data_IF_860539742098
#
_entry.id   IF_860539742098
#
_cell.length_a   1.000
_cell.length_b   1.000
_cell.length_c   1.000
_cell.angle_alpha   90.00
_cell.angle_beta   90.00
_cell.angle_gamma   90.00
#
_symmetry.space_group_name_H-M   'P 1'
#
loop_
_entity.id
_entity.type
_entity.pdbx_description
1 polymer ?
#
# COMPACT_ATOMS: atom_id res chain seq x y z
N UNK A 1 41.11 -15.95 -36.26
CA UNK A 1 40.85 -16.05 -34.59
C UNK A 1 39.89 -16.87 -34.37
N UNK A 2 39.94 -18.05 -33.74
CA UNK A 2 39.79 -18.95 -33.39
C UNK A 2 39.44 -19.07 -32.15
N UNK A 3 37.74 -18.96 -31.63
CA UNK A 3 37.67 -18.60 -30.13
C UNK A 3 37.47 -20.29 -29.87
N UNK A 4 38.21 -20.92 -28.73
CA UNK A 4 37.51 -21.90 -28.40
C UNK A 4 36.74 -21.73 -26.82
N UNK A 5 35.10 -22.57 -26.60
CA UNK A 5 34.32 -22.42 -25.46
C UNK A 5 34.89 -23.82 -24.59
N UNK A 6 35.33 -23.08 -23.50
CA UNK A 6 35.32 -23.92 -22.67
C UNK A 6 34.08 -24.40 -21.62
N UNK A 7 33.15 -25.63 -21.84
CA UNK A 7 32.13 -26.05 -20.90
C UNK A 7 32.70 -26.26 -19.66
N UNK A 8 32.04 -25.45 -18.21
CA UNK A 8 31.87 -26.09 -17.43
C UNK A 8 31.22 -26.92 -17.11
N UNK A 9 31.43 -28.16 -16.71
CA UNK A 9 29.90 -29.21 -16.02
C UNK A 9 30.37 -28.35 -14.50
N UNK A 10 28.73 -28.43 -14.01
CA UNK A 10 28.06 -27.94 -12.94
C UNK A 10 27.59 -29.75 -12.33
N UNK A 11 27.76 -30.28 -11.50
CA UNK A 11 27.86 -31.26 -10.63
C UNK A 11 26.72 -30.68 -9.85
N UNK A 12 25.67 -31.09 -9.92
CA UNK A 12 24.42 -31.02 -8.61
C UNK A 12 24.56 -31.87 -7.93
N UNK A 13 24.73 -32.11 -6.54
CA UNK A 13 24.26 -32.77 -5.50
C UNK A 13 22.95 -32.59 -4.90
N UNK A 14 22.12 -33.44 -5.34
CA UNK A 14 21.02 -33.39 -4.46
C UNK A 14 20.73 -34.29 -2.82
N UNK A 15 21.10 -33.87 -1.92
CA UNK A 15 20.86 -34.18 -0.70
C UNK A 15 19.30 -34.00 -0.36
N UNK A 16 18.50 -34.95 -0.23
CA UNK A 16 17.12 -35.67 -0.38
C UNK A 16 17.22 -36.28 1.64
N UNK A 17 17.20 -35.44 2.36
CA UNK A 17 16.29 -35.80 3.75
C UNK A 17 15.44 -36.37 4.04
N UNK A 18 15.01 -37.51 4.12
CA UNK A 18 14.05 -38.23 4.70
C UNK A 18 13.46 -37.71 6.07
N UNK A 19 12.80 -36.60 6.63
CA UNK A 19 11.89 -36.68 7.63
C UNK A 19 11.04 -37.75 7.77
N UNK A 20 11.11 -38.82 8.78
CA UNK A 20 9.85 -39.76 9.14
C UNK A 20 10.02 -39.08 10.48
N UNK A 21 8.33 -39.19 10.43
CA UNK A 21 7.84 -38.66 12.17
C UNK A 21 6.80 -39.30 12.23
N UNK A 22 6.70 -40.22 13.13
CA UNK A 22 5.61 -40.65 13.43
C UNK A 22 4.83 -40.35 14.27
N UNK A 23 3.36 -40.69 14.13
CA UNK A 23 1.90 -40.07 14.96
C UNK A 23 1.86 -41.10 16.37
N UNK A 24 1.73 -39.66 17.46
CA UNK A 24 1.24 -41.12 18.62
C UNK A 24 0.14 -40.69 19.06
N UNK A 25 -0.86 -41.73 18.75
CA UNK A 25 -1.68 -41.15 19.45
C UNK A 25 -2.12 -41.14 20.78
N UNK A 26 -2.59 -40.19 21.35
CA UNK A 26 -2.83 -39.81 22.58
C UNK A 26 -4.00 -40.21 23.08
N UNK A 27 -4.02 -40.85 24.06
CA UNK A 27 -5.50 -41.58 24.84
C UNK A 27 -6.47 -40.38 25.11
N UNK A 28 -7.41 -40.57 24.80
CA UNK A 28 -8.65 -40.26 25.85
C UNK A 28 -8.57 -40.31 27.28
N UNK A 29 -8.54 -39.21 27.87
CA UNK A 29 -8.96 -39.70 29.85
C UNK A 29 -10.54 -38.47 29.53
N UNK A 30 -11.49 -39.08 30.17
CA UNK A 30 -12.84 -38.76 30.32
C UNK A 30 -12.37 -38.19 31.61
N UNK A 31 -12.05 -36.77 32.12
CA UNK A 31 -12.78 -36.14 33.59
C UNK A 31 -13.81 -35.58 33.63
N UNK A 32 -14.84 -35.86 34.00
CA UNK A 32 -16.13 -35.37 35.23
C UNK A 32 -15.63 -34.17 35.79
N UNK A 33 -17.23 -33.00 34.62
CA UNK A 33 -16.55 -31.97 35.56
C UNK A 33 -17.71 -31.87 36.25
N UNK A 34 -17.76 -31.44 37.52
CA UNK A 34 -18.84 -31.32 38.59
C UNK A 34 -19.17 -29.73 37.76
N UNK A 35 -20.69 -29.68 37.94
CA UNK A 35 -21.16 -28.61 37.94
C UNK A 35 -20.74 -27.23 39.21
N UNK A 36 -20.06 -26.09 39.36
CA UNK A 36 -20.20 -25.37 40.38
C UNK A 36 -20.99 -24.17 39.49
N UNK A 37 -22.25 -23.90 39.84
CA UNK A 37 -22.83 -22.04 39.65
C UNK A 37 -21.86 -21.65 40.49
N UNK A 38 -20.98 -20.72 39.63
CA UNK A 38 -19.90 -19.63 39.92
C UNK A 38 -20.67 -18.35 39.05
N UNK A 39 -21.20 -16.93 39.97
CA UNK A 39 -21.82 -15.81 40.25
C UNK A 39 -20.70 -15.17 39.20
N UNK A 40 -21.40 -14.79 37.90
CA UNK A 40 -20.76 -14.08 36.83
C UNK A 40 -20.66 -12.60 37.28
N UNK A 41 -19.12 -12.13 36.77
CA UNK A 41 -18.88 -11.07 37.42
C UNK A 41 -18.68 -10.39 35.96
N UNK A 42 -20.10 -9.17 36.25
CA UNK A 42 -20.04 -8.35 35.13
C UNK A 42 -19.12 -7.55 35.22
N UNK A 43 -18.15 -7.93 34.20
CA UNK A 43 -17.21 -6.63 34.11
C UNK A 43 -17.40 -5.61 33.06
N UNK A 44 -17.69 -5.19 33.28
CA UNK A 44 -18.31 -3.37 32.62
C UNK A 44 -16.84 -3.14 32.57
N UNK A 45 -16.19 -3.53 30.77
CA UNK A 45 -15.47 -2.69 30.28
C UNK A 45 -15.83 -1.97 29.96
N UNK A 46 -15.47 -0.64 30.76
CA UNK A 46 -15.90 1.14 30.47
C UNK A 46 -14.41 1.14 29.50
N UNK A 47 -14.35 0.89 28.47
CA UNK A 47 -13.30 1.25 27.08
C UNK A 47 -13.62 2.84 27.35
N UNK A 48 -12.55 3.42 28.06
CA UNK A 48 -12.97 5.42 28.07
C UNK A 48 -12.14 5.19 26.63
N UNK A 49 -12.81 4.95 25.69
CA UNK A 49 -12.89 6.25 24.28
C UNK A 49 -11.75 7.47 24.90
N UNK A 50 -10.65 7.37 24.47
CA UNK A 50 -9.42 8.25 24.63
C UNK A 50 -10.05 9.42 23.25
N UNK A 51 -10.26 10.70 24.15
CA UNK A 51 -11.13 11.78 23.25
C UNK A 51 -9.78 12.31 22.08
N UNK A 52 -10.41 12.14 20.55
CA UNK A 52 -9.12 12.59 20.26
C UNK A 52 -8.04 11.23 19.06
N UNK A 53 -8.55 10.56 19.68
CA UNK A 53 -7.99 9.08 19.34
C UNK A 53 -8.96 8.45 17.97
N UNK A 54 -8.82 7.38 17.20
CA UNK A 54 -8.97 6.51 16.26
C UNK A 54 -8.22 5.46 16.14
N UNK A 55 -9.35 4.09 16.23
CA UNK A 55 -8.77 3.06 15.69
C UNK A 55 -9.13 2.13 15.05
N UNK A 56 -8.29 1.81 13.72
CA UNK A 56 -8.86 0.80 12.93
C UNK A 56 -8.27 -0.24 13.01
N UNK A 57 -9.21 -1.47 13.26
CA UNK A 57 -8.77 -2.64 12.90
C UNK A 57 -8.63 -3.10 11.69
N UNK A 58 -7.31 -4.04 11.53
CA UNK A 58 -7.24 -4.24 10.05
C UNK A 58 -6.99 -6.43 10.61
N UNK A 59 -6.73 -6.91 9.56
CA UNK A 59 -6.98 -8.53 9.76
C UNK A 59 -5.57 -9.03 10.19
N UNK A 60 -5.41 -10.33 10.51
CA UNK A 60 -4.29 -10.80 11.18
C UNK A 60 -3.84 -10.65 12.59
N UNK A 61 -4.37 -9.43 13.39
CA UNK A 61 -3.81 -9.00 14.29
C UNK A 61 -3.15 -7.77 14.21
N UNK A 62 -3.95 -7.10 13.09
CA UNK A 62 -2.82 -5.58 12.77
C UNK A 62 -3.75 -5.21 12.87
N UNK A 63 -3.49 -3.39 13.83
CA UNK A 63 -4.21 -2.61 14.14
C UNK A 63 -3.53 -1.10 14.27
N UNK A 64 -4.08 0.03 13.49
CA UNK A 64 -3.87 1.20 13.34
C UNK A 64 -4.45 2.15 14.66
N UNK A 65 -3.31 2.40 15.41
CA UNK A 65 -4.10 3.72 16.47
C UNK A 65 -3.34 4.52 16.30
N UNK A 66 -4.51 5.78 15.48
CA UNK A 66 -3.85 7.50 15.72
C UNK A 66 -4.84 8.28 16.64
N UNK A 67 -3.52 9.12 17.24
CA UNK A 67 -4.21 10.06 18.11
C UNK A 67 -3.56 11.49 17.52
N UNK A 68 -4.02 12.42 18.68
CA UNK A 68 -3.76 13.74 18.59
C UNK A 68 -4.48 14.00 16.99
N UNK A 69 -6.06 14.52 17.28
CA UNK A 69 -6.18 14.49 16.30
C UNK A 69 -6.91 15.94 15.91
N UNK A 70 -6.85 16.47 15.16
CA UNK A 70 -7.26 17.82 14.69
C UNK A 70 -8.32 17.73 13.53
N UNK A 71 -9.27 19.04 13.95
CA UNK A 71 -10.59 18.82 13.62
C UNK A 71 -10.56 19.98 12.56
N UNK A 72 -10.92 19.93 11.09
CA UNK A 72 -11.15 20.63 10.26
C UNK A 72 -12.08 21.29 9.83
N UNK A 73 -13.25 20.60 10.07
CA UNK A 73 -14.98 20.48 9.91
C UNK A 73 -14.97 19.55 8.83
N UNK A 74 -14.28 19.48 7.74
CA UNK A 74 -14.20 19.06 6.83
C UNK A 74 -13.68 17.47 6.86
N UNK A 75 -12.59 17.35 7.47
CA UNK A 75 -11.75 16.53 7.37
C UNK A 75 -11.17 16.75 8.87
N UNK A 76 -10.37 15.36 9.22
CA UNK A 76 -9.93 15.21 10.41
C UNK A 76 -8.15 14.34 10.07
N UNK A 77 -7.26 15.08 11.02
CA UNK A 77 -6.42 14.37 10.67
C UNK A 77 -5.32 13.95 11.62
N UNK A 78 -4.56 13.47 12.31
CA UNK A 78 -3.98 12.65 13.24
C UNK A 78 -2.53 12.95 13.34
N UNK A 79 -1.77 13.60 14.12
CA UNK A 79 -0.06 13.65 14.25
C UNK A 79 0.55 12.45 14.68
N UNK A 80 -0.19 11.72 15.37
CA UNK A 80 0.43 10.57 16.05
C UNK A 80 -0.32 8.96 15.43
N UNK A 81 0.75 8.29 14.56
CA UNK A 81 0.34 6.94 14.48
C UNK A 81 1.12 6.11 14.83
N UNK A 82 0.33 4.37 15.78
CA UNK A 82 1.26 3.28 16.13
C UNK A 82 0.61 2.18 15.55
N UNK A 83 1.33 1.54 14.80
CA UNK A 83 0.72 0.31 14.26
C UNK A 83 1.38 -0.85 14.84
N UNK A 84 0.47 -1.86 15.14
CA UNK A 84 0.08 -2.89 16.33
C UNK A 84 -0.02 -4.42 15.77
N UNK A 85 0.76 -5.30 15.76
CA UNK A 85 0.71 -6.68 15.49
C UNK A 85 0.69 -7.68 16.66
N UNK A 86 -0.78 -7.75 17.03
CA UNK A 86 -0.77 -8.66 18.42
C UNK A 86 -0.43 -7.92 19.80
N UNK A 87 -0.88 -6.57 19.62
CA UNK A 87 -1.08 -5.89 20.65
C UNK A 87 0.70 -5.35 21.07
N UNK A 88 1.53 -5.78 19.96
CA UNK A 88 2.77 -5.01 19.63
C UNK A 88 3.02 -4.13 19.19
N UNK A 89 3.75 -2.90 19.74
CA UNK A 89 3.74 -1.96 18.36
C UNK A 89 5.00 -2.26 17.76
N UNK A 90 4.55 -1.88 16.13
CA UNK A 90 5.82 -2.80 15.37
C UNK A 90 5.95 -1.59 14.13
N UNK A 91 5.20 -1.00 14.52
CA UNK A 91 5.50 1.14 13.76
C UNK A 91 5.12 2.01 14.65
N UNK A 92 5.86 3.53 14.51
CA UNK A 92 5.08 4.47 15.11
C UNK A 92 6.15 5.62 14.52
N UNK A 93 4.89 6.69 13.73
CA UNK A 93 5.49 7.89 12.85
C UNK A 93 4.47 9.14 14.27
N UNK A 94 5.47 10.36 14.12
CA UNK A 94 5.05 11.24 14.71
C UNK A 94 5.47 12.50 13.68
N UNK A 95 5.70 12.07 12.33
CA UNK A 95 6.67 13.27 12.13
C UNK A 95 5.44 13.60 10.47
N UNK A 96 4.33 13.09 10.66
CA UNK A 96 3.55 12.97 9.00
C UNK A 96 2.00 13.37 9.66
N UNK A 97 1.33 13.66 9.26
CA UNK A 97 -0.16 13.98 9.49
C UNK A 97 -1.25 12.90 8.41
N UNK A 98 -2.02 12.50 9.14
CA UNK A 98 -2.19 10.87 8.54
C UNK A 98 -3.81 11.36 8.11
N UNK A 99 -4.72 10.65 7.34
CA UNK A 99 -5.97 11.12 6.92
C UNK A 99 -6.94 9.62 7.31
N UNK A 100 -8.39 9.54 7.46
CA UNK A 100 -8.96 8.31 7.04
C UNK A 100 -10.32 8.83 6.68
N UNK A 101 -10.13 9.85 5.94
CA UNK A 101 -11.51 10.18 5.12
C UNK A 101 -11.82 9.39 4.11
N UNK A 102 -10.83 9.41 3.36
CA UNK A 102 -11.00 8.35 2.33
C UNK A 102 -11.07 6.98 2.00
N UNK A 103 -12.36 6.58 1.58
CA UNK A 103 -12.68 4.99 1.76
C UNK A 103 -11.40 3.98 1.06
N UNK A 104 -10.46 4.52 0.44
CA UNK A 104 -9.45 3.51 -0.16
C UNK A 104 -8.94 3.01 0.72
N UNK A 105 -8.73 3.67 1.63
CA UNK A 105 -7.35 3.66 2.87
C UNK A 105 -7.83 4.06 4.08
N UNK A 106 -7.11 2.77 5.36
CA UNK A 106 -6.23 2.18 4.88
C UNK A 106 -5.67 1.06 3.92
N UNK A 107 -5.32 0.33 3.30
CA UNK A 107 -5.07 -1.07 2.64
C UNK A 107 -4.04 -1.32 3.19
N UNK A 108 -4.44 -2.77 3.46
CA UNK A 108 -3.75 -4.05 3.87
C UNK A 108 -4.22 -4.82 2.86
N UNK A 109 -2.57 -5.22 2.35
CA UNK A 109 -2.42 -6.20 1.36
C UNK A 109 -1.44 -7.70 2.43
N UNK A 110 -1.92 -8.72 2.21
CA UNK A 110 -1.43 -10.12 2.98
C UNK A 110 -0.26 -10.58 1.93
N UNK A 111 1.36 -10.58 1.40
CA UNK A 111 1.88 -11.40 1.00
C UNK A 111 1.96 -12.80 1.21
N UNK A 112 1.83 -13.08 2.60
CA UNK A 112 2.26 -14.56 3.33
C UNK A 112 1.69 -14.62 4.22
N UNK A 113 2.08 -15.37 5.43
CA UNK A 113 1.07 -15.76 6.74
C UNK A 113 2.30 -14.75 7.42
N UNK A 114 3.15 -14.29 7.33
CA UNK A 114 4.09 -13.38 8.28
C UNK A 114 4.48 -12.48 7.29
N UNK A 115 4.48 -12.13 6.10
CA UNK A 115 4.34 -10.46 5.42
C UNK A 115 3.44 -10.07 4.77
N UNK A 116 3.30 -8.50 5.27
CA UNK A 116 2.05 -7.43 4.86
C UNK A 116 2.91 -6.09 4.06
N UNK A 117 1.53 -5.87 3.75
CA UNK A 117 2.07 -4.27 3.28
C UNK A 117 0.54 -3.54 3.64
N UNK A 118 1.16 -2.19 4.65
CA UNK A 118 0.14 -1.63 4.50
C UNK A 118 0.85 -0.42 3.70
N UNK A 119 -0.87 0.38 3.14
CA UNK A 119 -0.70 1.63 2.53
C UNK A 119 -1.52 3.31 3.44
N UNK A 120 -0.97 4.04 3.94
CA UNK A 120 -1.47 4.61 4.40
C UNK A 120 -1.29 6.30 3.83
N UNK A 121 -2.61 7.22 3.97
CA UNK A 121 -2.83 8.34 3.33
C UNK A 121 -2.67 9.21 4.56
N UNK A 122 -1.12 10.17 3.94
CA UNK A 122 -0.47 10.88 4.38
C UNK A 122 -0.95 12.26 4.08
N UNK A 123 -1.66 13.10 4.79
CA UNK A 123 -1.90 14.63 4.60
C UNK A 123 -0.65 15.36 4.28
N UNK A 124 -0.44 15.79 2.85
CA UNK A 124 0.45 16.24 2.57
C UNK A 124 0.02 17.97 2.18
N UNK A 125 -1.04 18.90 2.76
CA UNK A 125 -1.44 20.17 2.04
C UNK A 125 -0.85 21.01 2.09
N UNK A 126 -0.82 22.52 1.22
CA UNK A 126 -1.63 22.13 0.06
C UNK A 126 -1.09 21.40 -0.99
N UNK A 127 0.46 20.78 -1.16
CA UNK A 127 0.20 19.54 -1.94
C UNK A 127 -0.77 18.46 -2.26
N UNK A 128 -0.77 17.37 -2.89
CA UNK A 128 -2.03 16.36 -3.15
C UNK A 128 -1.37 15.50 -2.14
N UNK A 129 -2.29 14.79 -1.20
CA UNK A 129 -2.19 13.56 -0.55
C UNK A 129 -1.43 12.40 -1.31
N UNK A 130 -0.37 11.99 -0.35
CA UNK A 130 0.59 10.90 -0.76
C UNK A 130 0.29 9.45 0.41
N UNK A 131 0.62 8.37 -0.01
CA UNK A 131 0.67 7.05 0.83
C UNK A 131 1.64 6.87 1.12
N UNK A 132 1.96 6.79 2.26
CA UNK A 132 2.84 5.98 3.24
C UNK A 132 2.78 4.14 3.13
N UNK A 133 3.80 3.83 2.27
CA UNK A 133 4.01 2.44 2.10
C UNK A 133 4.76 1.20 2.65
N UNK A 134 4.53 0.63 4.18
CA UNK A 134 4.94 -0.21 5.01
C UNK A 134 4.96 -1.54 4.39
N UNK A 135 6.40 -2.01 4.32
CA UNK A 135 6.61 -3.51 4.43
C UNK A 135 6.81 -4.06 5.39
N UNK A 136 6.25 -5.02 6.18
CA UNK A 136 6.20 -5.71 7.42
C UNK A 136 6.56 -6.98 6.96
N UNK A 137 7.96 -7.67 7.58
CA UNK A 137 7.75 -8.70 7.79
C UNK A 137 8.26 -9.04 9.22
N UNK A 138 6.99 -10.59 9.77
CA UNK A 138 6.80 -10.63 11.35
C UNK A 138 6.42 -9.08 11.83
N UNK A 139 7.57 -8.75 12.87
CA UNK A 139 7.02 -7.80 13.55
C UNK A 139 7.68 -6.41 13.48
N UNK A 140 8.36 -6.57 12.12
CA UNK A 140 9.67 -5.49 11.57
C UNK A 140 9.49 -5.01 9.88
N UNK A 141 8.76 -3.54 10.31
CA UNK A 141 9.35 -2.85 8.97
C UNK A 141 10.63 -2.95 8.40
N UNK A 142 10.46 -3.53 7.07
CA UNK A 142 11.60 -4.24 6.49
C UNK A 142 11.51 -3.20 4.90
N UNK A 143 10.36 -2.68 4.37
CA UNK A 143 10.63 -1.57 3.66
C UNK A 143 9.72 -0.06 3.86
N UNK A 144 10.15 0.88 3.56
CA UNK A 144 9.56 3.01 3.67
C UNK A 144 9.68 3.13 2.57
N UNK A 145 8.30 3.99 2.10
CA UNK A 145 8.57 4.49 0.78
C UNK A 145 7.24 5.51 0.80
N UNK A 146 7.48 6.36 0.31
CA UNK A 146 5.61 7.36 -0.47
C UNK A 146 5.70 6.79 -2.01
N UNK A 147 4.45 7.20 -2.26
CA UNK A 147 3.77 6.42 -3.19
C UNK A 147 2.87 7.41 -3.71
N UNK A 148 2.19 7.84 -4.89
CA UNK A 148 1.06 8.62 -5.10
C UNK A 148 0.10 7.91 -4.03
N UNK A 149 -1.36 8.93 -3.97
CA UNK A 149 -2.45 8.27 -3.85
C UNK A 149 -3.18 7.60 -4.88
N UNK A 150 -3.77 6.59 -4.87
CA UNK A 150 -4.66 5.82 -5.98
C UNK A 150 -5.64 6.51 -6.27
N UNK A 151 -6.09 6.36 -7.79
CA UNK A 151 -7.43 7.63 -8.30
C UNK A 151 -8.73 6.28 -7.83
N UNK A 152 -8.59 4.82 -7.50
CA UNK A 152 -9.85 4.13 -7.27
C UNK A 152 -9.00 2.64 -6.93
N UNK A 153 -9.95 2.23 -6.73
CA UNK A 153 -9.94 0.44 -6.20
C UNK A 153 -9.03 -0.57 -7.49
N UNK A 154 -8.29 -1.42 -7.10
CA UNK A 154 -7.21 -2.07 -7.79
C UNK A 154 -7.84 -2.91 -9.30
N UNK A 155 -8.28 -2.70 -10.69
CA UNK A 155 -8.30 -3.27 -11.53
C UNK A 155 -7.73 -3.43 -12.77
N UNK A 156 -8.50 -4.11 -13.72
CA UNK A 156 -7.60 -4.63 -14.52
C UNK A 156 -7.41 -3.17 -15.96
N UNK A 157 -6.41 -2.84 -15.73
CA UNK A 157 -5.68 -1.70 -16.19
C UNK A 157 -5.45 -2.06 -17.77
N UNK A 158 -4.88 -3.43 -18.06
CA UNK A 158 -3.92 -3.29 -19.03
C UNK A 158 -3.97 -4.93 -19.86
N UNK A 159 -4.95 -5.71 -19.21
CA UNK A 159 -5.67 -6.97 -20.53
C UNK A 159 -4.15 -8.25 -19.68
N UNK A 160 -3.94 -7.72 -18.98
CA UNK A 160 -3.07 -9.06 -18.35
C UNK A 160 -3.51 -9.74 -16.93
N UNK A 161 -3.87 -10.89 -16.63
CA UNK A 161 -4.92 -11.60 -15.08
C UNK A 161 -4.59 -10.59 -13.96
N UNK A 162 -3.73 -9.38 -13.86
CA UNK A 162 -2.93 -8.75 -12.43
C UNK A 162 -4.10 -7.66 -12.30
N UNK A 163 -4.41 -7.39 -11.10
CA UNK A 163 -5.21 -5.61 -10.59
C UNK A 163 -4.05 -5.56 -10.60
N UNK A 164 -4.56 -3.77 -11.37
CA UNK A 164 -3.34 -2.36 -11.38
C UNK A 164 -3.78 -1.88 -9.99
N UNK A 165 -3.42 -0.83 -9.43
CA UNK A 165 -3.67 0.57 -8.82
C UNK A 165 -3.12 1.58 -9.73
N UNK A 166 -3.63 2.69 -9.97
CA UNK A 166 -2.85 3.96 -10.69
C UNK A 166 -3.18 5.25 -9.68
N UNK A 167 -2.10 5.61 -9.68
CA UNK A 167 -1.64 7.27 -9.35
C UNK A 167 -0.78 8.14 -9.72
N UNK A 168 -0.96 9.57 -9.30
CA UNK A 168 0.05 10.48 -10.02
C UNK A 168 0.41 11.53 -8.34
N UNK A 169 1.73 12.13 -9.07
CA UNK A 169 2.20 12.56 -7.49
C UNK A 169 1.51 14.06 -7.00
N UNK A 170 0.34 14.94 -8.19
CA UNK A 170 0.96 16.21 -7.76
C UNK A 170 -0.97 16.85 -8.80
N UNK A 171 -1.77 17.86 -8.02
CA UNK A 171 -2.64 18.40 -9.36
C UNK A 171 -1.97 18.51 -10.60
N UNK A 172 -1.88 18.95 -11.69
CA UNK A 172 -2.10 19.56 -12.59
C UNK A 172 -2.39 21.22 -13.10
N UNK A 173 -1.30 21.61 -13.00
CA UNK A 173 -1.52 23.39 -12.88
C UNK A 173 -0.81 23.66 -14.25
N UNK A 174 -2.01 24.63 -14.48
CA UNK A 174 -2.04 25.21 -15.53
C UNK A 174 -1.07 26.53 -15.70
N UNK A 175 -0.15 26.83 -16.87
CA UNK A 175 0.28 28.12 -16.86
C UNK A 175 0.16 29.03 -18.22
N UNK A 176 -0.12 29.72 -17.95
CA UNK A 176 -0.44 31.07 -19.31
C UNK A 176 0.90 31.38 -19.51
N UNK A 177 1.71 31.69 -20.92
CA UNK A 177 2.31 32.25 -21.12
C UNK A 177 2.27 32.50 -22.92
N UNK A 178 1.92 34.04 -22.76
CA UNK A 178 0.94 34.76 -24.53
C UNK A 178 0.36 34.56 -24.59
N UNK A 179 0.33 33.31 -25.77
CA UNK A 179 -0.80 32.62 -26.09
C UNK A 179 -0.95 31.06 -26.19
N UNK A 180 0.06 30.80 -25.40
CA UNK A 180 0.33 28.91 -24.98
C UNK A 180 0.03 28.87 -23.62
N UNK A 181 -0.82 27.58 -23.57
CA UNK A 181 -1.14 27.21 -22.30
C UNK A 181 -0.45 25.97 -22.22
N UNK A 182 0.02 25.75 -20.95
CA UNK A 182 0.96 24.23 -20.80
C UNK A 182 0.99 24.02 -19.28
N UNK A 183 1.18 22.72 -18.86
CA UNK A 183 1.10 22.24 -17.76
C UNK A 183 1.78 21.14 -17.59
N UNK A 184 2.90 21.12 -16.67
CA UNK A 184 4.01 20.57 -15.66
C UNK A 184 3.38 18.75 -16.24
N UNK A 185 4.93 17.91 -16.21
CA UNK A 185 4.35 16.79 -16.52
C UNK A 185 3.88 16.02 -15.18
N UNK A 186 3.55 15.46 -15.07
CA UNK A 186 3.18 14.49 -13.46
C UNK A 186 2.34 13.01 -14.54
N UNK A 187 3.23 12.24 -14.32
CA UNK A 187 3.05 10.86 -14.73
C UNK A 187 2.05 9.92 -13.80
N UNK A 188 1.35 9.53 -14.63
CA UNK A 188 0.12 7.99 -13.96
C UNK A 188 1.27 6.97 -13.71
N UNK A 189 1.42 6.66 -12.56
CA UNK A 189 1.90 5.92 -12.04
C UNK A 189 1.42 4.45 -11.67
N UNK A 190 1.77 3.21 -12.52
CA UNK A 190 0.92 1.85 -12.49
C UNK A 190 1.10 0.90 -11.66
N UNK A 191 0.39 0.14 -10.80
CA UNK A 191 1.55 -0.71 -9.52
C UNK A 191 0.11 -1.67 -9.55
N UNK A 192 1.37 -3.52 -9.74
CA UNK A 192 0.59 -4.70 -9.98
C UNK A 192 0.63 -5.30 -8.45
N UNK A 193 -0.66 -5.67 -7.97
CA UNK A 193 -0.65 -6.89 -7.02
C UNK A 193 -0.36 -7.81 -7.14
N UNK A 194 0.64 -8.49 -7.27
CA UNK A 194 1.29 -9.39 -7.27
C UNK A 194 1.52 -10.45 -5.92
N UNK A 195 1.12 -11.95 -6.36
CA UNK A 195 1.59 -12.88 -5.24
C UNK A 195 2.94 -12.23 -3.80
N UNK A 196 4.13 -11.63 -4.54
CA UNK A 196 4.76 -11.30 -3.92
C UNK A 196 5.06 -9.65 -3.45
N UNK A 197 3.75 -9.26 -3.23
CA UNK A 197 3.77 -7.98 -2.87
C UNK A 197 2.96 -6.39 -4.28
N UNK A 198 3.00 -5.50 -3.51
CA UNK A 198 2.75 -4.19 -4.80
C UNK A 198 3.98 -3.55 -5.40
N UNK A 199 3.98 -3.77 -6.97
CA UNK A 199 5.44 -3.49 -7.85
C UNK A 199 4.77 -2.70 -8.98
N UNK A 200 5.66 -1.63 -8.82
CA UNK A 200 5.30 -0.38 -10.21
C UNK A 200 5.80 -1.23 -11.24
N UNK A 201 4.72 -1.62 -12.35
CA UNK A 201 4.87 -1.77 -13.53
C UNK A 201 5.22 -0.63 -14.51
N UNK A 202 6.02 -0.63 -14.14
CA UNK A 202 7.01 0.17 -14.87
C UNK A 202 6.79 -0.01 -16.71
N UNK A 203 6.35 -0.94 -17.32
CA UNK A 203 6.14 -1.31 -18.46
C UNK A 203 4.98 -0.75 -18.74
N UNK A 204 3.42 -0.65 -18.10
CA UNK A 204 2.50 -0.18 -18.72
C UNK A 204 2.57 1.22 -18.07
N UNK A 205 3.29 2.15 -16.83
CA UNK A 205 3.73 3.35 -16.65
C UNK A 205 4.54 3.79 -18.13
N UNK A 206 5.60 3.37 -18.82
CA UNK A 206 6.06 4.18 -19.69
C UNK A 206 5.57 3.97 -21.01
N UNK A 207 4.65 2.97 -21.39
CA UNK A 207 3.84 3.05 -22.29
C UNK A 207 2.91 3.72 -22.24
N UNK A 208 1.53 4.24 -21.04
CA UNK A 208 1.13 5.13 -21.09
C UNK A 208 1.48 6.32 -21.18
N UNK A 209 1.91 7.00 -20.63
CA UNK A 209 2.82 7.98 -20.42
C UNK A 209 3.16 8.45 -21.84
N UNK A 210 3.61 7.43 -22.41
CA UNK A 210 4.41 8.01 -23.80
C UNK A 210 3.00 8.02 -24.75
N UNK A 211 2.02 7.87 -24.44
CA UNK A 211 0.72 7.81 -25.20
C UNK A 211 -0.26 8.84 -24.64
N UNK A 212 0.09 9.48 -23.60
CA UNK A 212 -0.06 10.74 -23.05
C UNK A 212 0.57 11.75 -23.78
N UNK A 213 1.83 11.87 -23.22
CA UNK A 213 2.51 12.35 -23.40
C UNK A 213 3.42 13.21 -24.66
N UNK A 214 3.18 12.12 -25.57
CA UNK A 214 4.25 11.86 -26.62
C UNK A 214 5.49 11.38 -26.39
N UNK A 215 5.77 11.75 -25.18
CA UNK A 215 6.98 10.94 -24.49
C UNK A 215 7.37 10.97 -23.24
N UNK A 216 8.24 9.58 -22.95
CA UNK A 216 8.04 10.00 -21.13
C UNK A 216 9.99 9.89 -20.73
N UNK A 217 8.86 11.47 -19.54
CA UNK A 217 9.74 12.13 -19.30
C UNK A 217 10.51 11.32 -17.94
N UNK A 218 9.89 10.57 -17.41
CA UNK A 218 10.32 9.55 -16.05
C UNK A 218 9.36 9.50 -15.07
N UNK A 219 9.19 8.65 -14.05
CA UNK A 219 7.83 8.53 -13.26
C UNK A 219 7.93 9.30 -11.54
N UNK A 220 8.89 10.78 -11.66
CA UNK A 220 8.42 12.13 -10.96
C UNK A 220 7.85 12.73 -11.72
N UNK A 221 7.01 13.69 -10.74
CA UNK A 221 6.73 15.06 -11.64
C UNK A 221 7.48 16.08 -11.88
N UNK A 222 7.53 16.45 -12.81
CA UNK A 222 8.66 17.66 -13.39
C UNK A 222 8.02 18.99 -14.13
N UNK A 223 7.83 20.07 -13.35
CA UNK A 223 7.71 21.18 -13.45
C UNK A 223 8.63 22.04 -14.68
N UNK A 224 9.81 21.59 -14.84
CA UNK A 224 10.49 22.24 -15.90
C UNK A 224 9.79 21.33 -17.60
N UNK A 225 9.00 20.32 -17.28
CA UNK A 225 8.84 19.47 -18.52
C UNK A 225 7.36 20.42 -18.84
N UNK A 226 7.21 21.43 -20.04
CA UNK A 226 6.01 21.81 -20.14
C UNK A 226 5.29 21.38 -21.29
N UNK A 227 4.19 20.97 -21.03
CA UNK A 227 3.31 20.04 -21.58
C UNK A 227 2.37 20.96 -22.16
N UNK A 228 1.95 20.41 -23.63
CA UNK A 228 0.56 21.53 -24.06
C UNK A 228 -0.60 21.12 -23.58
N UNK A 229 -1.55 21.92 -22.96
CA UNK A 229 -2.83 21.72 -21.99
C UNK A 229 -3.47 20.74 -23.41
N UNK A 230 -3.66 20.50 -24.67
CA UNK A 230 -3.75 19.93 -25.18
C UNK A 230 -3.40 18.12 -25.24
N UNK A 231 -2.46 18.01 -24.55
CA UNK A 231 -1.91 16.63 -24.33
C UNK A 231 -2.85 16.09 -23.00
N UNK A 232 -2.96 17.40 -21.60
CA UNK A 232 -3.17 17.00 -20.84
C UNK A 232 -4.77 16.48 -20.93
N UNK A 233 -5.23 17.11 -21.71
CA UNK A 233 -6.85 16.35 -21.68
C UNK A 233 -6.94 14.95 -22.30
N UNK A 234 -5.83 14.21 -22.48
CA UNK A 234 -5.51 12.38 -22.51
C UNK A 234 -5.05 12.27 -21.57
N UNK A 235 -4.54 13.17 -20.16
CA UNK A 235 -4.57 12.46 -19.06
C UNK A 235 -5.60 12.31 -18.37
N UNK A 236 -6.70 13.21 -18.11
CA UNK A 236 -8.12 13.76 -17.94
C UNK A 236 -8.83 12.73 -18.11
N UNK A 237 -8.49 11.84 -19.78
CA UNK A 237 -9.53 11.09 -19.92
C UNK A 237 -9.16 9.42 -19.90
N UNK A 238 -7.55 9.28 -19.28
CA UNK A 238 -7.58 7.96 -18.83
C UNK A 238 -7.54 8.49 -17.21
N UNK A 239 -7.71 9.10 -16.51
CA UNK A 239 -8.25 9.25 -15.28
C UNK A 239 -9.54 8.47 -15.44
N UNK A 240 -10.23 9.23 -15.87
CA UNK A 240 -11.99 9.01 -15.96
C UNK A 240 -11.94 7.61 -16.48
N UNK A 241 -11.43 7.04 -17.34
CA UNK A 241 -11.62 5.68 -17.45
C UNK A 241 -10.97 5.01 -16.34
N UNK A 242 -9.75 5.03 -15.76
CA UNK A 242 -9.42 4.44 -14.39
C UNK A 242 -10.62 4.60 -13.37
N UNK A 243 -11.52 5.62 -12.94
CA UNK A 243 -12.61 6.15 -12.00
C UNK A 243 -13.58 5.35 -11.98
N UNK A 244 -14.12 5.02 -13.56
CA UNK A 244 -14.82 4.03 -14.44
C UNK A 244 -15.26 2.16 -14.07
N UNK A 245 -14.01 1.71 -13.88
CA UNK A 245 -13.56 0.39 -13.43
C UNK A 245 -14.07 -0.02 -12.09
#
# INVERSE_FOLDING_TARGET
MKIKYLFSIFLVITMTTQISCKSKKQKKTKEKIVSQQGIKPESSNNSIQEVGSKEVSLSNGLRIKASEEEDFGDFKTYTQIDILHNNQVIYSDSTQEYEFGNKLFPILNQINPTAFEILLEVNDRPSKNKLKYLQIQGNKVTKEMEMPTFIAEAANLDEDNILESAGFWDYPQMEESGKSVTTAYNPILYYEWTKNGLRLDSTLTIKKNTQIYGTFHGFNFREEVQIPVKQAELLTKEIEKIERK
#
